data_IF_589582270348
#
_entry.id   IF_589582270348
#
_cell.length_a   1.000
_cell.length_b   1.000
_cell.length_c   1.000
_cell.angle_alpha   90.00
_cell.angle_beta   90.00
_cell.angle_gamma   90.00
#
_symmetry.space_group_name_H-M   'P 1'
#
loop_
_entity.id
_entity.type
_entity.pdbx_description
1 polymer ?
#
# COMPACT_ATOMS: atom_id res chain seq x y z
N UNK A 1 15.96 5.55 -6.61
CA UNK A 1 15.33 6.43 -6.38
C UNK A 1 14.88 7.44 -7.74
N UNK A 2 15.73 7.89 -8.20
CA UNK A 2 15.69 8.77 -9.57
C UNK A 2 15.20 8.00 -10.73
N UNK A 3 15.82 6.57 -10.58
CA UNK A 3 14.67 6.36 -12.06
C UNK A 3 13.55 5.52 -11.80
N UNK A 4 13.18 5.21 -10.46
CA UNK A 4 12.00 5.24 -10.69
C UNK A 4 11.09 6.38 -10.57
N UNK A 5 11.27 7.58 -10.20
CA UNK A 5 10.50 9.07 -10.49
C UNK A 5 10.83 9.20 -11.92
N UNK A 6 11.86 9.04 -12.54
CA UNK A 6 12.01 8.88 -13.95
C UNK A 6 10.88 8.50 -14.82
N UNK A 7 10.91 6.96 -14.37
CA UNK A 7 9.83 6.08 -15.11
C UNK A 7 8.42 6.65 -14.55
N UNK A 8 8.39 7.36 -13.78
CA UNK A 8 6.68 7.59 -13.64
C UNK A 8 6.30 8.70 -14.04
N UNK A 9 7.50 9.93 -14.39
CA UNK A 9 6.50 11.10 -15.04
C UNK A 9 6.92 10.50 -16.64
N UNK A 10 7.77 10.03 -16.85
CA UNK A 10 7.81 8.92 -18.55
C UNK A 10 6.11 8.39 -18.69
N UNK A 11 5.45 7.77 -18.10
CA UNK A 11 4.36 7.00 -17.78
C UNK A 11 2.78 7.94 -17.82
N UNK A 12 3.53 9.47 -17.02
CA UNK A 12 2.34 9.90 -16.31
C UNK A 12 1.24 9.42 -14.95
N UNK A 13 2.38 8.41 -14.55
CA UNK A 13 2.02 7.74 -13.32
C UNK A 13 2.42 8.13 -11.91
N UNK A 14 1.31 8.33 -11.20
CA UNK A 14 0.85 8.78 -9.75
C UNK A 14 1.23 7.47 -8.66
N UNK A 15 2.29 7.34 -7.82
CA UNK A 15 2.77 6.55 -6.80
C UNK A 15 2.31 7.11 -5.06
N UNK A 16 2.53 5.84 -4.41
CA UNK A 16 2.46 6.21 -3.14
C UNK A 16 3.81 5.76 -2.30
N UNK A 17 4.44 6.90 -1.85
CA UNK A 17 5.88 6.59 -1.21
C UNK A 17 5.70 6.98 0.49
N UNK A 18 5.99 5.32 0.79
CA UNK A 18 5.63 5.00 2.25
C UNK A 18 7.55 5.17 3.07
N UNK A 19 7.58 6.59 3.48
CA UNK A 19 8.74 7.03 3.90
C UNK A 19 9.15 6.80 5.38
N UNK A 20 10.46 6.16 5.51
CA UNK A 20 10.63 5.99 7.39
C UNK A 20 11.47 7.68 7.66
N UNK A 21 10.57 8.29 9.10
CA UNK A 21 11.06 9.53 8.87
C UNK A 21 12.47 9.81 9.25
N UNK A 22 13.34 9.03 10.08
CA UNK A 22 15.34 8.79 10.00
C UNK A 22 15.44 9.16 8.45
N UNK A 23 14.91 8.99 7.74
CA UNK A 23 15.05 9.04 5.87
C UNK A 23 15.10 10.12 5.34
N UNK A 24 13.99 10.63 5.82
CA UNK A 24 13.13 11.73 5.46
C UNK A 24 13.94 12.89 5.95
N UNK A 25 14.02 12.89 7.35
CA UNK A 25 15.26 14.35 7.89
C UNK A 25 16.68 14.18 7.30
N UNK A 26 17.08 13.29 6.44
CA UNK A 26 18.69 13.00 5.80
C UNK A 26 18.41 13.34 4.44
N UNK A 27 17.04 13.09 3.79
CA UNK A 27 16.89 13.60 2.56
C UNK A 27 15.46 14.58 1.80
N UNK A 28 15.70 15.29 3.10
CA UNK A 28 14.20 16.37 2.93
C UNK A 28 13.58 17.14 1.35
N UNK A 29 14.46 17.16 0.56
CA UNK A 29 14.76 18.08 -0.80
C UNK A 29 13.83 16.36 -1.68
N UNK A 30 14.63 15.57 -1.65
CA UNK A 30 13.88 14.30 -1.96
C UNK A 30 12.38 13.88 -2.34
N UNK A 31 11.86 14.35 -0.38
CA UNK A 31 10.71 13.77 -0.17
C UNK A 31 9.93 14.96 -0.94
N UNK A 32 10.26 16.12 -0.36
CA UNK A 32 9.63 17.28 -1.06
C UNK A 32 9.43 17.04 -2.76
N UNK A 33 10.55 16.61 -3.19
CA UNK A 33 10.22 16.76 -5.05
C UNK A 33 9.22 15.50 -4.93
N UNK A 34 9.04 14.44 -4.28
CA UNK A 34 8.23 13.53 -4.71
C UNK A 34 6.70 14.60 -4.57
N UNK A 35 6.65 14.67 -3.14
CA UNK A 35 5.37 15.57 -3.26
C UNK A 35 4.91 16.52 -4.74
N UNK A 36 5.95 17.48 -4.84
CA UNK A 36 6.20 18.01 -5.84
C UNK A 36 5.82 17.59 -7.27
N UNK A 37 5.97 16.49 -7.72
CA UNK A 37 5.59 15.92 -8.82
C UNK A 37 4.77 15.01 -8.32
N UNK A 38 3.77 15.52 -7.59
CA UNK A 38 2.27 14.88 -7.38
C UNK A 38 1.95 13.46 -6.32
N UNK A 39 2.95 12.98 -6.21
CA UNK A 39 3.01 11.87 -5.53
C UNK A 39 2.18 12.13 -4.34
N UNK A 40 1.77 10.86 -3.47
CA UNK A 40 1.09 10.76 -2.18
C UNK A 40 2.53 10.58 -1.31
N UNK A 41 2.89 10.96 -0.12
CA UNK A 41 3.75 10.72 0.81
C UNK A 41 2.83 10.51 1.80
N UNK A 42 3.19 9.23 2.57
CA UNK A 42 2.71 8.16 3.24
C UNK A 42 3.72 8.06 4.13
N UNK A 43 3.71 7.45 6.00
CA UNK A 43 4.45 7.05 6.54
C UNK A 43 4.60 5.89 6.81
N UNK A 44 5.97 5.44 7.21
CA UNK A 44 6.48 3.92 7.20
C UNK A 44 6.86 3.92 8.70
N UNK A 45 7.01 5.05 9.37
CA UNK A 45 7.17 4.89 10.92
C UNK A 45 8.24 5.81 11.04
N UNK A 46 8.95 5.91 12.02
CA UNK A 46 10.40 6.54 12.40
C UNK A 46 11.54 5.51 11.65
N UNK A 47 11.52 4.78 13.15
CA UNK A 47 12.69 3.52 13.06
C UNK A 47 12.58 2.46 12.34
N UNK A 48 11.60 1.75 11.97
CA UNK A 48 11.28 0.83 11.19
C UNK A 48 11.37 0.22 12.23
N UNK A 49 10.34 0.28 13.27
CA UNK A 49 10.22 -0.75 14.25
C UNK A 49 8.68 -1.82 14.37
N UNK A 50 8.87 -3.18 14.54
CA UNK A 50 7.87 -4.14 14.82
C UNK A 50 7.47 -3.91 15.46
N UNK A 51 5.69 -3.49 15.86
CA UNK A 51 4.66 -3.08 16.73
C UNK A 51 4.93 -4.35 17.59
N UNK A 52 4.45 -5.58 17.51
CA UNK A 52 4.52 -6.78 18.53
C UNK A 52 5.71 -7.07 19.21
N UNK A 53 6.84 -6.15 18.94
CA UNK A 53 8.20 -6.08 19.83
C UNK A 53 8.25 -4.88 20.67
N UNK A 54 7.91 -3.60 19.62
CA UNK A 54 7.80 -2.59 20.82
C UNK A 54 7.13 -2.02 21.39
N UNK A 55 5.96 -2.85 21.30
CA UNK A 55 4.94 -2.14 22.68
C UNK A 55 4.31 -1.18 21.78
N UNK A 56 3.14 -0.70 22.70
CA UNK A 56 2.07 0.34 22.15
C UNK A 56 2.73 1.91 22.70
N UNK A 57 3.53 2.23 23.87
CA UNK A 57 4.01 3.16 23.58
C UNK A 57 5.18 3.83 22.73
N UNK A 58 6.43 2.73 22.56
CA UNK A 58 7.12 3.01 21.68
C UNK A 58 6.99 2.85 19.96
N UNK A 59 5.37 2.15 19.81
CA UNK A 59 5.17 2.55 18.40
C UNK A 59 4.31 3.77 18.37
N UNK A 60 3.72 4.23 19.43
CA UNK A 60 3.04 5.49 19.30
C UNK A 60 4.20 6.79 18.91
N UNK A 61 5.26 7.22 19.56
CA UNK A 61 6.06 7.79 19.77
C UNK A 61 6.87 7.70 18.41
N UNK A 62 7.34 6.70 17.71
CA UNK A 62 7.66 6.37 16.14
C UNK A 62 6.65 6.85 15.65
N UNK A 63 5.35 6.65 14.93
CA UNK A 63 4.65 6.97 13.89
C UNK A 63 4.38 8.35 13.89
N UNK A 64 4.22 8.53 15.40
CA UNK A 64 4.01 10.00 15.54
C UNK A 64 5.17 10.76 15.29
N UNK A 65 6.18 10.47 15.41
CA UNK A 65 7.53 11.30 14.82
C UNK A 65 7.46 11.57 13.87
N UNK A 66 7.30 10.37 13.11
CA UNK A 66 7.56 10.24 11.59
C UNK A 66 6.77 11.42 10.95
N UNK A 67 5.05 11.05 12.02
CA UNK A 67 4.27 12.02 10.70
C UNK A 67 4.70 13.40 10.92
N UNK A 68 5.38 13.63 11.86
CA UNK A 68 5.21 15.55 11.95
C UNK A 68 7.05 15.64 11.46
N UNK A 69 7.33 15.18 11.28
CA UNK A 69 8.77 15.30 10.42
C UNK A 69 8.06 15.17 8.80
N UNK A 70 7.52 14.28 8.31
CA UNK A 70 7.03 13.98 6.95
C UNK A 70 6.00 15.53 6.62
N UNK A 71 5.13 15.51 7.33
CA UNK A 71 4.09 16.70 7.46
C UNK A 71 4.90 18.42 7.22
N UNK A 72 5.94 18.34 8.29
CA UNK A 72 7.10 19.45 8.45
C UNK A 72 8.14 19.81 7.24
N UNK A 73 7.94 18.62 6.35
CA UNK A 73 8.69 18.87 5.18
C UNK A 73 7.71 18.97 3.86
N UNK A 74 6.39 18.30 4.09
CA UNK A 74 5.64 18.91 2.90
C UNK A 74 5.21 19.63 3.17
N UNK A 75 4.35 20.14 4.03
CA UNK A 75 3.52 20.89 3.74
C UNK A 75 2.29 20.99 3.91
N UNK A 76 1.75 19.59 4.01
CA UNK A 76 0.15 18.84 3.85
C UNK A 76 0.48 18.05 4.73
N UNK A 77 -1.01 17.20 5.14
CA UNK A 77 -1.04 16.02 6.13
C UNK A 77 -0.56 15.21 5.09
N UNK A 78 0.05 14.17 6.18
CA UNK A 78 0.45 12.83 5.89
C UNK A 78 -0.56 12.13 6.41
N UNK A 79 -1.61 11.41 5.36
CA UNK A 79 -3.20 10.89 5.37
C UNK A 79 -2.51 9.32 6.00
N UNK A 80 -2.03 8.49 5.24
CA UNK A 80 -2.09 7.23 4.80
C UNK A 80 -0.30 6.92 6.09
N UNK A 81 -0.61 5.32 6.29
CA UNK A 81 0.72 4.68 7.54
C UNK A 81 0.87 3.05 6.40
N UNK A 82 1.85 2.45 6.92
CA UNK A 82 1.96 1.20 6.98
C UNK A 82 3.34 0.93 7.68
N UNK A 83 2.86 -0.13 8.60
CA UNK A 83 4.18 -0.83 9.37
C UNK A 83 4.78 -1.72 8.75
N UNK A 84 5.79 -1.24 9.41
CA UNK A 84 7.30 -1.70 8.79
C UNK A 84 7.24 -3.82 8.71
N UNK A 85 7.80 -4.28 7.76
CA UNK A 85 7.47 -5.64 7.67
C UNK A 85 5.99 -6.11 7.52
N UNK A 86 4.96 -5.57 7.09
CA UNK A 86 3.12 -5.54 7.22
C UNK A 86 3.42 -6.61 8.60
N UNK A 87 3.77 -5.75 9.83
CA UNK A 87 4.12 -6.78 10.78
C UNK A 87 2.87 -6.68 11.72
N UNK A 88 1.62 -6.03 11.38
CA UNK A 88 0.53 -6.08 12.58
C UNK A 88 -0.25 -7.70 12.63
N UNK A 89 -0.46 -8.31 13.81
CA UNK A 89 -0.75 -9.31 13.91
C UNK A 89 -1.76 -9.57 15.10
N UNK A 90 -2.67 -10.65 15.23
CA UNK A 90 -3.49 -10.97 16.19
C UNK A 90 -2.77 -10.08 17.73
N UNK A 91 -1.49 -10.62 17.86
CA UNK A 91 -1.27 -10.02 19.32
C UNK A 91 -0.65 -8.70 18.99
N UNK A 92 -0.65 -7.72 18.47
CA UNK A 92 -0.23 -6.21 18.43
C UNK A 92 -1.70 -5.51 17.28
N UNK A 93 -3.05 -5.69 17.65
CA UNK A 93 -4.20 -5.46 16.56
C UNK A 93 -4.53 -4.16 17.36
N UNK A 94 -4.18 -3.79 18.29
CA UNK A 94 -4.13 -2.71 19.22
C UNK A 94 -2.85 -1.66 18.36
N UNK A 95 -2.77 -1.90 17.69
CA UNK A 95 -1.88 -0.87 16.78
C UNK A 95 -2.16 -0.07 15.67
N UNK A 96 -3.68 -0.44 14.90
CA UNK A 96 -4.55 -0.13 14.66
C UNK A 96 -5.24 1.39 14.87
N UNK A 97 -5.66 0.84 16.62
CA UNK A 97 -5.93 2.14 17.51
C UNK A 97 -5.12 3.27 18.04
N UNK A 98 -3.83 3.01 17.84
CA UNK A 98 -3.04 3.77 18.11
C UNK A 98 -2.67 4.77 16.83
N UNK A 99 -2.93 3.89 15.48
CA UNK A 99 -2.41 4.51 13.90
C UNK A 99 -3.77 5.62 13.85
N UNK A 100 -4.81 5.45 14.13
CA UNK A 100 -6.10 6.03 14.11
C UNK A 100 -5.47 7.63 15.38
N UNK A 101 -5.53 7.60 16.25
CA UNK A 101 -5.37 7.65 18.02
C UNK A 101 -4.17 8.74 17.32
N UNK A 102 -3.18 8.82 16.24
CA UNK A 102 -2.01 9.42 16.19
C UNK A 102 -2.51 10.49 14.82
N UNK A 103 -3.76 10.26 14.20
CA UNK A 103 -4.48 11.10 12.77
C UNK A 103 -3.60 10.46 11.53
N UNK A 104 -3.65 9.30 11.24
CA UNK A 104 -3.26 8.77 10.33
C UNK A 104 -4.88 8.26 9.77
N UNK A 105 -5.54 8.49 8.60
CA UNK A 105 -6.62 8.39 8.03
C UNK A 105 -6.88 6.90 7.68
N UNK A 106 -5.94 6.51 7.00
CA UNK A 106 -5.77 5.41 6.74
C UNK A 106 -4.87 4.62 6.98
N UNK A 107 -4.79 2.86 6.75
CA UNK A 107 -3.44 2.06 7.01
C UNK A 107 -3.72 1.23 5.75
N UNK A 108 -2.71 0.58 5.35
CA UNK A 108 -1.80 -0.76 4.20
C UNK A 108 -0.92 -1.19 5.08
N UNK A 109 -1.50 -1.98 6.41
CA UNK A 109 -0.05 -2.94 7.70
C UNK A 109 -0.55 -4.27 6.68
N UNK A 110 -2.01 -4.83 6.27
CA UNK A 110 -2.62 -5.88 6.56
C UNK A 110 -2.10 -6.67 5.10
N UNK A 111 -1.66 -8.15 5.62
CA UNK A 111 -0.81 -8.75 4.39
C UNK A 111 -1.76 -9.78 5.15
N UNK A 112 -2.66 -10.33 3.82
CA UNK A 112 -4.14 -11.70 3.53
C UNK A 112 -3.17 -13.05 3.90
N UNK A 113 -2.04 -13.55 4.27
CA UNK A 113 -1.62 -14.74 4.75
C UNK A 113 0.03 -14.76 5.52
N UNK A 114 -0.32 -15.84 5.82
CA UNK A 114 0.98 -15.65 7.01
C UNK A 114 2.55 -15.50 6.47
N UNK A 115 2.85 -15.13 7.41
CA UNK A 115 4.41 -14.56 7.16
C UNK A 115 5.62 -14.55 8.21
N UNK A 116 6.82 -14.64 7.81
CA UNK A 116 7.58 -14.82 8.54
C UNK A 116 7.89 -13.78 10.07
N UNK A 117 7.20 -12.45 9.50
CA UNK A 117 7.31 -11.31 10.47
C UNK A 117 5.82 -10.99 10.94
N UNK A 118 4.53 -11.46 10.55
CA UNK A 118 3.22 -11.02 10.75
C UNK A 118 2.20 -11.49 9.53
N UNK A 119 1.61 -11.05 9.01
CA UNK A 119 0.20 -11.14 8.71
C UNK A 119 -0.96 -11.68 9.24
N UNK A 120 -2.09 -11.48 9.01
CA UNK A 120 -3.43 -11.54 9.72
C UNK A 120 -4.13 -13.00 8.08
N UNK A 121 -3.96 -14.18 8.83
CA UNK A 121 -4.56 -15.19 7.65
C UNK A 121 -6.14 -14.39 7.37
N UNK A 122 -7.25 -14.27 8.23
CA UNK A 122 -8.13 -14.16 8.02
C UNK A 122 -8.93 -13.05 7.30
N UNK A 123 -7.70 -11.71 7.52
CA UNK A 123 -7.86 -10.87 6.92
C UNK A 123 -9.01 -11.07 5.61
N UNK A 124 -9.74 -9.68 5.68
CA UNK A 124 -10.41 -9.50 4.30
C UNK A 124 -9.50 -8.78 3.30
N UNK A 125 -9.49 -9.64 1.59
CA UNK A 125 -8.87 -9.81 0.89
C UNK A 125 -9.09 -8.43 -0.09
N UNK A 126 -9.98 -7.10 0.53
CA UNK A 126 -10.37 -6.11 -0.45
C UNK A 126 -10.48 -5.15 0.85
N UNK A 127 -10.20 -3.74 0.34
CA UNK A 127 -10.26 -2.74 0.95
C UNK A 127 -11.76 -2.76 2.38
N UNK A 128 -10.94 -3.00 3.58
CA UNK A 128 -12.62 -2.97 4.35
C UNK A 128 -11.74 -1.94 5.51
N UNK A 129 -12.67 -1.68 6.85
CA UNK A 129 -12.51 -1.27 7.55
C UNK A 129 -12.46 -1.82 8.79
N UNK A 130 -11.39 -1.34 9.92
CA UNK A 130 -11.34 -1.91 10.65
C UNK A 130 -11.98 -0.59 11.67
N UNK A 131 -12.57 -1.83 12.58
CA UNK A 131 -12.96 -0.60 13.87
C UNK A 131 -11.83 -0.48 15.31
N UNK A 132 -11.82 0.69 14.97
CA UNK A 132 -10.71 0.55 16.45
C UNK A 132 -11.61 1.83 17.26
N UNK A 133 -10.75 1.98 18.82
CA UNK A 133 -11.81 3.07 19.32
C UNK A 133 -12.19 4.44 19.50
N UNK A 134 -11.08 5.11 18.48
CA UNK A 134 -11.49 6.26 17.79
C UNK A 134 -12.50 6.42 16.55
N UNK A 135 -12.96 4.89 16.51
CA UNK A 135 -13.81 4.97 14.98
C UNK A 135 -13.13 4.25 13.74
N UNK A 136 -13.96 4.43 12.51
CA UNK A 136 -13.65 3.05 11.94
C UNK A 136 -12.00 3.33 11.11
N UNK A 137 -11.12 2.81 10.77
CA UNK A 137 -10.22 2.87 9.99
C UNK A 137 -9.85 2.21 8.76
N UNK A 138 -9.96 2.93 7.85
CA UNK A 138 -10.15 2.70 6.18
C UNK A 138 -8.46 1.44 6.16
N UNK A 139 -8.73 0.44 5.98
CA UNK A 139 -7.91 -0.40 5.99
C UNK A 139 -7.47 -1.19 4.17
N UNK A 140 -5.98 -0.58 3.17
CA UNK A 140 -5.69 -1.43 2.11
C UNK A 140 -5.21 -2.49 2.15
N UNK A 141 -5.76 -3.96 2.37
CA UNK A 141 -4.63 -4.97 2.17
C UNK A 141 -4.19 -5.39 1.73
N UNK A 142 -2.59 -5.95 1.32
CA UNK A 142 -2.01 -6.21 0.26
C UNK A 142 -2.63 -7.41 -0.97
N UNK A 143 -3.15 -7.01 -1.97
CA UNK A 143 -3.74 -7.74 -3.06
C UNK A 143 -3.17 -9.34 -2.81
N UNK A 144 -3.86 -10.01 -3.03
CA UNK A 144 -3.95 -11.69 -3.01
C UNK A 144 -4.52 -11.97 -3.86
N UNK A 145 -3.98 -13.34 -4.69
CA UNK A 145 -4.74 -14.07 -5.57
C UNK A 145 -4.98 -15.64 -4.80
N UNK A 146 -6.34 -16.07 -4.56
CA UNK A 146 -6.91 -17.13 -4.45
C UNK A 146 -6.45 -17.98 -4.80
N UNK A 147 -5.96 -19.75 -4.51
CA UNK A 147 -6.46 -20.52 -5.50
C UNK A 147 -6.38 -22.10 -4.73
N UNK A 148 -7.34 -22.77 -4.79
CA UNK A 148 -6.76 -24.00 -4.23
C UNK A 148 -7.31 -23.37 -2.31
N UNK A 149 -7.81 -23.04 -2.03
CA UNK A 149 -7.86 -22.55 -0.66
C UNK A 149 -6.63 -22.15 -0.35
N UNK A 150 -5.67 -21.42 -0.99
CA UNK A 150 -3.94 -21.05 -0.83
C UNK A 150 -4.44 -19.92 -1.17
N UNK A 151 -4.00 -18.82 -0.60
CA UNK A 151 -3.22 -17.03 -0.96
C UNK A 151 -2.07 -16.53 -1.11
N UNK A 152 -1.89 -16.53 -2.08
CA UNK A 152 -0.49 -16.39 -2.33
C UNK A 152 -0.24 -14.60 -3.29
N UNK A 153 1.03 -14.24 -2.95
CA UNK A 153 1.82 -12.97 -3.58
C UNK A 153 1.51 -12.64 -4.38
N UNK A 154 2.02 -12.74 -5.69
CA UNK A 154 2.66 -12.41 -7.01
C UNK A 154 3.16 -10.75 -7.19
N UNK A 155 2.58 -9.70 -5.99
CA UNK A 155 2.67 -8.48 -6.92
C UNK A 155 3.50 -6.98 -6.14
N UNK A 156 4.55 -8.24 -5.45
CA UNK A 156 5.75 -7.08 -5.20
C UNK A 156 6.68 -7.77 -4.37
N UNK A 157 8.21 -6.93 -4.18
CA UNK A 157 9.16 -7.90 -3.06
C UNK A 157 10.04 -8.85 -4.20
N UNK A 158 10.51 -10.15 -3.45
CA UNK A 158 11.12 -11.30 -4.23
C UNK A 158 10.04 -11.68 -4.92
N UNK A 159 8.55 -11.54 -4.93
CA UNK A 159 7.88 -11.95 -5.60
C UNK A 159 7.27 -11.77 -6.76
N UNK A 160 7.16 -10.13 -7.52
CA UNK A 160 7.45 -9.57 -8.74
C UNK A 160 8.66 -10.22 -9.60
N UNK A 161 9.71 -10.37 -8.40
CA UNK A 161 10.78 -10.74 -9.35
C UNK A 161 10.93 -11.94 -10.15
N UNK A 162 10.38 -12.73 -9.11
CA UNK A 162 10.27 -14.49 -9.96
C UNK A 162 8.68 -14.53 -10.72
N UNK A 163 8.09 -13.77 -10.19
CA UNK A 163 7.07 -13.94 -11.37
C UNK A 163 6.80 -13.48 -12.70
N UNK A 164 6.79 -14.58 -13.65
CA UNK A 164 6.93 -14.07 -15.13
C UNK A 164 5.56 -13.27 -15.24
N UNK A 165 5.87 -12.76 -16.65
CA UNK A 165 4.90 -11.25 -17.30
C UNK A 165 3.55 -12.00 -17.34
N UNK A 166 3.29 -13.52 -17.84
CA UNK A 166 2.06 -13.99 -18.32
C UNK A 166 1.66 -14.24 -16.85
N UNK A 167 2.02 -14.59 -15.73
CA UNK A 167 1.56 -14.67 -14.11
C UNK A 167 1.10 -13.82 -13.65
N UNK A 168 1.63 -12.56 -13.57
CA UNK A 168 1.27 -11.49 -13.53
C UNK A 168 -0.07 -10.87 -14.15
N UNK A 169 -0.23 -10.95 -15.39
CA UNK A 169 -0.95 -10.78 -16.39
C UNK A 169 -2.49 -11.96 -16.08
N UNK A 170 -2.20 -13.08 -15.61
CA UNK A 170 -2.87 -13.69 -14.66
C UNK A 170 -3.69 -13.36 -13.69
N UNK A 171 -2.63 -12.74 -12.46
CA UNK A 171 -3.85 -12.65 -11.26
C UNK A 171 -3.96 -11.71 -11.44
N UNK A 172 -3.59 -10.40 -12.36
CA UNK A 172 -4.38 -9.10 -12.32
C UNK A 172 -5.86 -9.70 -13.07
N UNK A 173 -6.15 -10.68 -13.85
CA UNK A 173 -7.46 -10.85 -14.27
C UNK A 173 -7.79 -11.35 -12.75
N UNK A 174 -7.82 -12.22 -11.95
CA UNK A 174 -7.96 -12.64 -11.43
C UNK A 174 -8.27 -12.07 -10.05
N UNK A 175 -7.69 -10.92 -9.68
CA UNK A 175 -8.41 -9.24 -8.92
C UNK A 175 -9.29 -8.55 -9.34
N UNK A 176 -9.43 -8.43 -10.88
CA UNK A 176 -10.37 -8.06 -11.31
C UNK A 176 -11.82 -8.23 -11.22
N UNK A 177 -11.82 -10.04 -11.68
CA UNK A 177 -12.79 -10.56 -11.46
C UNK A 177 -13.60 -10.04 -10.07
N UNK A 178 -12.73 -10.24 -8.43
CA UNK A 178 -13.48 -10.00 -7.50
C UNK A 178 -13.10 -8.70 -7.13
N UNK A 179 -13.62 -7.33 -8.14
CA UNK A 179 -13.37 -6.15 -7.91
C UNK A 179 -12.19 -5.63 -7.05
N UNK A 180 -11.27 -6.32 -6.46
CA UNK A 180 -10.08 -5.91 -6.18
C UNK A 180 -9.24 -4.99 -6.83
N UNK A 181 -8.51 -3.84 -6.52
CA UNK A 181 -7.30 -3.25 -7.26
C UNK A 181 -5.57 -3.99 -6.96
N UNK A 182 -5.54 -3.97 -7.92
CA UNK A 182 -3.84 -3.92 -8.33
C UNK A 182 -2.91 -3.14 -7.20
N UNK A 183 -2.72 -3.77 -6.12
CA UNK A 183 -1.62 -3.29 -5.42
C UNK A 183 -0.14 -4.24 -5.57
N UNK A 184 0.72 -2.70 -6.04
CA UNK A 184 1.98 -3.15 -6.35
C UNK A 184 2.86 -2.38 -5.05
N UNK A 185 3.66 -2.72 -4.31
CA UNK A 185 5.04 -2.92 -3.43
C UNK A 185 5.98 -3.27 -3.90
N UNK A 186 7.59 -1.92 -4.34
CA UNK A 186 8.15 -2.43 -4.36
C UNK A 186 9.90 -1.48 -3.72
N UNK A 187 10.70 -2.11 -2.90
CA UNK A 187 11.82 -0.79 -2.39
C UNK A 187 12.44 -0.58 -3.31
N UNK A 188 13.56 0.47 -2.94
CA UNK A 188 14.24 1.47 -3.98
C UNK A 188 15.33 0.59 -4.00
N UNK A 189 15.44 -0.70 -3.25
CA UNK A 189 17.08 -1.57 -3.50
C UNK A 189 16.67 -2.57 -4.74
N UNK A 190 15.06 -2.87 -5.20
CA UNK A 190 14.54 -3.54 -6.06
C UNK A 190 14.54 -3.55 -7.68
N UNK A 191 14.75 -1.72 -7.31
CA UNK A 191 14.88 -1.63 -8.98
C UNK A 191 16.61 -0.66 -9.08
N UNK A 192 17.12 -1.16 -8.38
CA UNK A 192 18.95 -0.66 -8.80
C UNK A 192 19.51 -1.51 -8.45
N UNK A 193 19.68 -2.35 -9.74
CA UNK A 193 20.56 -3.95 -9.77
C UNK A 193 21.73 -4.09 -8.66
N UNK A 194 22.37 -2.99 -8.63
CA UNK A 194 23.83 -2.67 -8.93
C UNK A 194 24.11 -1.46 -7.45
N UNK A 195 22.66 -1.62 -6.49
CA UNK A 195 23.32 -1.03 -4.84
C UNK A 195 23.91 -1.72 -4.34
N UNK A 196 24.77 -1.39 -3.38
CA UNK A 196 25.90 -2.28 -2.63
C UNK A 196 25.23 -3.46 -1.86
N UNK A 197 26.12 -4.86 -1.82
CA UNK A 197 25.34 -5.85 -1.34
C UNK A 197 25.87 -5.79 0.18
N UNK A 198 25.14 -6.41 0.67
CA UNK A 198 25.30 -7.00 2.52
C UNK A 198 26.12 -8.20 2.38
N UNK A 199 27.04 -8.75 3.66
CA UNK A 199 27.28 -9.75 3.46
C UNK A 199 26.08 -10.43 4.35
N UNK A 200 25.60 -11.79 3.31
CA UNK A 200 24.26 -12.18 3.93
C UNK A 200 24.75 -13.72 3.83
N UNK A 201 23.60 -14.80 4.69
CA UNK A 201 24.04 -16.23 4.36
C UNK A 201 22.91 -16.07 2.91
N UNK A 202 23.39 -17.54 2.64
CA UNK A 202 22.99 -18.05 1.49
C UNK A 202 21.53 -17.41 1.02
N UNK A 203 20.50 -18.60 1.92
CA UNK A 203 19.27 -18.19 1.63
C UNK A 203 18.93 -16.93 1.71
N UNK A 204 19.48 -15.63 2.76
CA UNK A 204 19.00 -14.36 2.76
C UNK A 204 19.37 -13.20 1.40
N UNK A 205 20.60 -14.19 0.93
CA UNK A 205 21.36 -13.46 0.02
C UNK A 205 20.48 -14.08 -1.67
N UNK A 206 20.07 -14.98 -1.47
CA UNK A 206 18.97 -15.50 -2.56
C UNK A 206 17.58 -14.72 -2.48
N UNK A 207 17.04 -14.73 -1.61
CA UNK A 207 15.94 -13.51 -1.55
C UNK A 207 15.83 -12.11 -1.56
N UNK A 208 17.06 -11.30 -1.54
CA UNK A 208 17.51 -10.13 -1.82
C UNK A 208 17.47 -10.08 -2.65
N UNK A 209 18.55 -10.66 -3.17
CA UNK A 209 19.38 -10.65 -4.74
C UNK A 209 18.71 -11.45 -5.84
N UNK A 210 18.04 -12.64 -5.88
CA UNK A 210 17.58 -13.13 -7.20
C UNK A 210 16.91 -11.96 -7.54
N UNK A 211 16.88 -12.49 -9.72
CA UNK A 211 16.32 -11.39 -10.36
C UNK A 211 15.84 -10.26 -10.64
N UNK A 212 16.83 -9.17 -9.86
CA UNK A 212 16.52 -7.99 -9.42
C UNK A 212 16.63 -6.98 -10.57
N UNK A 213 17.12 -7.21 -12.09
CA UNK A 213 17.00 -6.60 -13.30
C UNK A 213 15.82 -6.78 -13.58
N UNK A 214 14.51 -7.75 -13.19
CA UNK A 214 13.61 -8.21 -14.28
C UNK A 214 12.42 -7.14 -13.71
N UNK A 215 12.30 -6.29 -12.09
CA UNK A 215 11.43 -5.63 -11.49
C UNK A 215 11.32 -4.45 -12.31
N UNK A 216 12.37 -3.43 -12.53
CA UNK A 216 12.15 -2.43 -13.20
C UNK A 216 11.57 -2.07 -14.83
N UNK A 217 11.75 -3.22 -15.57
CA UNK A 217 11.01 -3.58 -17.15
C UNK A 217 9.78 -3.77 -16.93
N UNK A 218 9.37 -5.14 -15.77
CA UNK A 218 7.67 -5.11 -14.80
C UNK A 218 7.02 -3.75 -14.43
N UNK A 219 7.69 -2.96 -14.30
CA UNK A 219 6.98 -1.85 -13.04
C UNK A 219 6.65 -0.88 -14.81
N UNK A 220 7.21 -1.20 -15.60
CA UNK A 220 7.40 0.03 -16.54
C UNK A 220 6.51 -0.73 -17.39
N UNK A 221 6.25 -1.70 -17.68
CA UNK A 221 5.62 -2.84 -18.49
C UNK A 221 4.06 -2.55 -17.93
N UNK A 222 4.27 -2.47 -16.20
CA UNK A 222 2.62 -2.05 -16.14
C UNK A 222 1.91 -0.79 -16.10
N UNK A 223 2.74 0.51 -15.90
CA UNK A 223 2.50 1.44 -16.27
C UNK A 223 1.97 1.94 -17.44
N UNK A 224 2.56 1.21 -18.22
CA UNK A 224 2.25 1.26 -19.94
C UNK A 224 1.30 0.60 -19.64
N UNK A 225 0.70 -0.48 -19.16
CA UNK A 225 -0.37 -0.90 -19.80
C UNK A 225 -1.84 -0.69 -18.65
N UNK A 226 -1.51 -0.40 -17.75
CA UNK A 226 -2.66 -0.29 -16.57
C UNK A 226 -2.67 1.27 -16.04
N UNK A 227 -3.55 1.72 -15.43
CA UNK A 227 -4.00 3.07 -15.01
C UNK A 227 -3.69 2.83 -13.68
N UNK A 228 -2.80 3.49 -12.47
CA UNK A 228 -2.53 3.54 -11.31
C UNK A 228 -2.97 4.74 -10.45
N UNK A 229 -3.32 4.74 -9.77
CA UNK A 229 -3.98 5.83 -8.68
C UNK A 229 -2.75 5.39 -7.13
N UNK A 230 -2.78 6.92 -6.31
CA UNK A 230 -2.43 6.96 -5.01
C UNK A 230 -3.44 6.27 -4.08
N UNK A 231 -2.86 5.27 -3.13
CA UNK A 231 -3.55 4.83 -1.97
C UNK A 231 -4.98 5.71 -1.18
N UNK A 232 -3.97 7.48 -1.28
CA UNK A 232 -5.20 8.10 -1.23
C UNK A 232 -6.32 8.17 -1.88
N UNK A 233 -6.19 8.53 -3.28
CA UNK A 233 -7.09 8.20 -4.18
C UNK A 233 -8.02 6.80 -3.89
N UNK A 234 -7.71 6.09 -4.10
CA UNK A 234 -8.17 4.72 -3.83
C UNK A 234 -9.18 4.45 -2.77
N UNK A 235 -8.87 5.13 -1.53
CA UNK A 235 -9.21 5.23 0.28
C UNK A 235 -10.51 5.95 -0.47
N UNK A 236 -10.27 7.21 -0.88
CA UNK A 236 -11.23 8.32 -1.04
C UNK A 236 -12.33 7.83 -1.71
N UNK A 237 -12.33 7.22 -2.97
CA UNK A 237 -13.35 6.94 -3.86
C UNK A 237 -14.03 5.32 -3.35
N UNK A 238 -12.92 4.54 -2.29
CA UNK A 238 -14.05 3.32 -1.69
C UNK A 238 -14.91 4.28 -0.63
N UNK A 239 -14.52 5.10 0.32
CA UNK A 239 -14.88 6.17 1.38
C UNK A 239 -16.27 6.64 0.54
N UNK A 240 -16.49 7.41 -0.31
CA UNK A 240 -17.55 7.97 -0.84
C UNK A 240 -18.40 7.37 -2.01
N UNK A 241 -17.75 5.97 -2.09
CA UNK A 241 -19.07 4.69 -2.86
C UNK A 241 -19.72 3.93 -1.35
N UNK A 242 -18.86 3.81 -0.08
CA UNK A 242 -20.17 2.89 0.53
C UNK A 242 -20.65 4.26 1.49
N UNK A 243 -20.32 5.08 1.78
CA UNK A 243 -21.24 6.12 2.01
C UNK A 243 -22.37 6.90 0.99
N UNK A 244 -22.09 6.46 -0.22
CA UNK A 244 -23.19 6.53 -1.14
C UNK A 244 -24.32 5.13 -1.04
N UNK A 245 -23.56 4.23 -0.39
CA UNK A 245 -24.18 2.63 -0.55
C UNK A 245 -25.31 2.57 0.76
N UNK A 246 -24.58 3.75 1.42
CA UNK A 246 -25.34 3.25 3.07
C UNK A 246 -26.45 4.63 3.21
N UNK A 247 -26.52 5.62 2.23
CA UNK A 247 -27.32 6.51 1.96
C UNK A 247 -28.26 6.27 1.23
N UNK A 248 -27.84 5.47 -0.14
CA UNK A 248 -29.06 4.59 -0.73
C UNK A 248 -29.61 3.52 -0.38
N UNK A 249 -28.95 2.81 1.30
CA UNK A 249 -29.97 1.58 1.61
C UNK A 249 -30.53 2.60 2.78
N UNK A 250 -30.11 3.64 3.19
CA UNK A 250 -30.93 4.20 4.44
C UNK A 250 -32.48 5.14 2.81
N UNK A 251 -31.93 5.46 2.36
CA UNK A 251 -33.15 6.39 0.85
C UNK A 251 -34.06 4.89 0.79
N UNK A 252 -33.24 3.96 0.56
CA UNK A 252 -34.30 2.68 -0.19
C UNK A 252 -35.21 1.85 0.43
N UNK A 253 -34.90 2.71 1.99
CA UNK A 253 -35.96 2.38 2.94
C UNK A 253 -37.78 3.43 2.90
N UNK A 254 -37.38 4.18 2.41
CA UNK A 254 -38.36 5.18 2.13
C UNK A 254 -39.02 4.77 0.71
N UNK A 255 -40.08 4.40 0.31
CA UNK A 255 -41.33 4.16 -0.44
C UNK A 255 -41.20 4.66 -1.73
N UNK A 256 -40.44 5.37 -2.46
CA UNK A 256 -40.63 6.12 -3.55
C UNK A 256 -38.89 6.20 -4.36
N UNK A 257 -39.24 6.33 -5.97
CA UNK A 257 -38.43 5.75 -6.81
C UNK A 257 -38.06 6.63 -7.47
N UNK A 258 -36.86 6.57 -8.16
CA UNK A 258 -36.67 6.96 -9.31
C UNK A 258 -35.95 8.74 -9.66
N UNK A 259 -34.32 8.59 -8.75
CA UNK A 259 -33.95 9.92 -8.60
C UNK A 259 -32.44 10.24 -9.21
N UNK A 260 -31.61 8.53 -9.39
CA UNK A 260 -30.41 8.64 -9.48
C UNK A 260 -29.54 7.94 -10.45
N UNK A 261 -30.53 7.45 -11.70
CA UNK A 261 -29.30 6.77 -12.53
C UNK A 261 -28.46 7.88 -13.12
N UNK A 262 -27.65 7.61 -13.32
CA UNK A 262 -26.11 8.08 -14.31
C UNK A 262 -24.88 8.46 -13.38
N UNK A 263 -24.10 6.78 -12.40
CA UNK A 263 -22.94 6.64 -13.03
C UNK A 263 -22.41 5.57 -13.56
N UNK A 264 -22.60 5.15 -14.38
CA UNK A 264 -21.56 3.89 -15.02
C UNK A 264 -20.26 3.89 -14.78
N UNK A 265 -19.53 3.05 -13.88
CA UNK A 265 -18.33 2.53 -13.47
C UNK A 265 -18.23 1.73 -15.14
N UNK A 266 -16.99 2.02 -15.90
CA UNK A 266 -16.61 1.22 -16.97
C UNK A 266 -14.69 1.11 -16.74
N UNK A 267 -14.01 0.72 -16.33
CA UNK A 267 -12.43 0.09 -17.03
C UNK A 267 -11.70 0.75 -17.91
N UNK A 268 -10.19 0.75 -17.19
CA UNK A 268 -9.51 1.23 -18.46
C UNK A 268 -8.53 0.03 -18.68
N UNK A 269 -8.91 -1.44 -19.48
CA UNK A 269 -7.59 -2.05 -20.30
C UNK A 269 -7.34 -1.53 -21.40
N UNK A 270 -5.98 -1.00 -21.66
CA UNK A 270 -5.72 -0.89 -23.11
C UNK A 270 -5.65 -1.77 -23.87
N UNK A 271 -6.14 -2.03 -25.23
CA UNK A 271 -5.82 -3.18 -25.81
C UNK A 271 -5.27 -3.87 -25.94
#
# INVERSE_FOLDING_TARGET
MMKILEMLAETGTKATFFWLGWMAERMPQLVRRCADEGHEIASHGYGHILAYKAGRQAFREDIRKAKLILEGIVGQPVQGFRAPGFGITEKASWAFDVIKNVGYEYDTSVFPASRGHGGLLDAPLGLHFITTESGPLPEVPMSMVELFDKRFSIFGGGYLRLAPQGLIRWGIKQLHKQGQPLIIYVHPREVDPDHPRLPLGLVRRFKSYVNLRSTMPKLNWLCHNYSFFTMRELVADYVKSADREKLLKKLGNSEDKDWFDSVFFLKGDPS
#
